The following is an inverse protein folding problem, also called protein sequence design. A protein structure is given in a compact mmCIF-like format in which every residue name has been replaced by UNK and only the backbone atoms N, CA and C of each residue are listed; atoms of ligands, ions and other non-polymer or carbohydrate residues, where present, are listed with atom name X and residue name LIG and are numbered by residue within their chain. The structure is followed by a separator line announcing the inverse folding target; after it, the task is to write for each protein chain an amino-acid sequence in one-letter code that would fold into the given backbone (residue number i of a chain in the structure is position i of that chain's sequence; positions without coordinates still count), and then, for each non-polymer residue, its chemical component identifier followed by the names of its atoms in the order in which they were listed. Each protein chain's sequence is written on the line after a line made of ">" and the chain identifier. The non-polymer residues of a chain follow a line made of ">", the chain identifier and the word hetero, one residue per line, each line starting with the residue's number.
data_IF_663747520691
#
_entry.id   IF_663747520691
#
_cell.length_a   1.000
_cell.length_b   1.000
_cell.length_c   1.000
_cell.angle_alpha   90.00
_cell.angle_beta   90.00
_cell.angle_gamma   90.00
#
_symmetry.space_group_name_H-M   'P 1'
#
loop_
_entity.id
_entity.type
_entity.pdbx_description
1 polymer ?
#
# COMPACT_ATOMS: atom_id res chain seq x y z
N UNK A 1 -9.13 -2.96 11.10
CA UNK A 1 -8.34 -2.77 10.11
C UNK A 1 -6.61 -3.35 10.61
N UNK A 2 -6.91 -3.88 12.46
CA UNK A 2 -6.11 -4.15 12.89
C UNK A 2 -5.08 -5.43 12.37
N UNK A 3 -5.38 -6.06 11.82
CA UNK A 3 -4.66 -7.21 11.31
C UNK A 3 -4.17 -7.17 9.88
N UNK A 4 -4.66 -5.79 8.92
CA UNK A 4 -4.16 -5.48 7.73
C UNK A 4 -2.79 -5.13 7.40
N UNK A 5 -1.93 -4.32 8.35
CA UNK A 5 -1.05 -4.31 8.71
C UNK A 5 -0.30 -3.92 9.99
N UNK A 6 0.94 -4.96 10.00
CA UNK A 6 1.69 -5.58 11.37
C UNK A 6 2.85 -5.28 11.15
N UNK A 7 3.71 -3.85 12.49
CA UNK A 7 4.97 -3.96 12.32
C UNK A 7 5.39 -4.30 13.56
N UNK A 8 6.94 -5.37 13.11
CA UNK A 8 7.22 -5.75 14.27
C UNK A 8 8.86 -5.70 14.44
N UNK A 9 9.39 -6.23 15.32
CA UNK A 9 10.97 -5.42 15.78
C UNK A 9 11.26 -7.13 16.29
N UNK A 10 12.74 -7.14 15.84
CA UNK A 10 13.08 -8.79 16.35
C UNK A 10 14.94 -8.19 16.48
N UNK A 11 15.39 -9.39 17.54
CA UNK A 11 16.81 -9.30 17.47
C UNK A 11 16.64 -10.52 16.69
N UNK A 12 17.76 -9.95 15.70
CA UNK A 12 17.89 -11.08 14.55
C UNK A 12 19.14 -11.16 14.95
N UNK A 13 19.70 -12.96 15.71
CA UNK A 13 20.99 -13.15 15.32
C UNK A 13 21.66 -14.09 14.39
N UNK A 14 20.80 -14.38 13.23
CA UNK A 14 21.28 -15.57 12.51
C UNK A 14 20.52 -15.35 11.60
N UNK A 15 20.79 -15.91 10.06
CA UNK A 15 20.56 -15.58 8.75
C UNK A 15 19.18 -16.37 8.52
N UNK A 16 17.97 -16.01 8.42
CA UNK A 16 17.03 -16.41 7.94
C UNK A 16 16.09 -16.63 9.36
N UNK A 17 16.21 -15.67 10.28
CA UNK A 17 15.25 -15.76 11.06
C UNK A 17 14.16 -14.42 11.09
N UNK A 18 13.95 -13.53 10.23
CA UNK A 18 13.04 -12.96 9.39
C UNK A 18 12.15 -13.68 9.11
N UNK A 19 11.80 -15.09 8.37
CA UNK A 19 11.39 -16.12 7.93
C UNK A 19 10.87 -16.78 8.96
N UNK A 20 11.72 -17.40 10.07
CA UNK A 20 11.11 -18.15 11.14
C UNK A 20 10.57 -17.27 12.16
N UNK A 21 10.78 -16.27 11.82
CA UNK A 21 9.26 -14.89 13.15
C UNK A 21 8.23 -14.66 12.01
N UNK A 22 8.36 -14.52 10.78
CA UNK A 22 7.16 -14.59 10.34
C UNK A 22 6.03 -15.62 9.87
N UNK A 23 6.54 -17.03 10.01
CA UNK A 23 6.31 -18.56 9.80
C UNK A 23 5.51 -18.32 11.52
N UNK A 24 6.51 -18.19 12.39
CA UNK A 24 5.36 -17.89 13.77
C UNK A 24 4.26 -17.52 14.00
N UNK A 25 4.85 -15.80 13.58
CA UNK A 25 3.39 -15.18 13.57
C UNK A 25 1.93 -15.54 12.40
N UNK A 26 2.38 -16.10 11.21
CA UNK A 26 1.45 -16.71 10.66
C UNK A 26 0.70 -17.99 11.08
N UNK A 27 1.68 -18.33 12.11
CA UNK A 27 1.24 -19.56 12.05
C UNK A 27 0.36 -20.56 14.03
N UNK A 28 0.26 -18.53 14.49
CA UNK A 28 -0.58 -19.01 15.38
C UNK A 28 -0.93 -17.29 16.30
N UNK A 29 -2.42 -17.72 17.14
CA UNK A 29 -3.54 -16.86 17.37
C UNK A 29 -3.81 -15.78 16.56
N UNK A 30 -4.48 -14.59 16.96
CA UNK A 30 -4.67 -13.38 15.89
C UNK A 30 -3.55 -13.42 15.14
N UNK A 31 -2.61 -13.20 15.41
CA UNK A 31 -1.72 -13.10 13.42
C UNK A 31 -1.91 -13.98 12.81
N UNK A 32 -2.17 -15.10 12.95
CA UNK A 32 -2.75 -15.82 11.79
C UNK A 32 -3.85 -15.20 10.64
N UNK A 33 -4.39 -14.06 11.22
CA UNK A 33 -5.30 -13.00 10.06
C UNK A 33 -4.26 -11.63 9.61
N UNK A 34 -3.17 -11.43 10.08
CA UNK A 34 -2.80 -11.23 9.48
C UNK A 34 -2.00 -10.50 7.81
N UNK A 35 -2.57 -9.91 6.93
CA UNK A 35 -2.03 -9.51 5.77
C UNK A 35 -1.16 -9.09 5.12
N UNK A 36 -0.42 -7.55 5.57
CA UNK A 36 1.09 -7.66 5.66
C UNK A 36 1.87 -7.13 6.78
N UNK A 37 3.21 -7.64 6.92
CA UNK A 37 3.63 -7.88 8.24
C UNK A 37 5.57 -7.19 7.67
N UNK A 38 5.02 -6.41 8.85
CA UNK A 38 6.71 -5.61 8.25
C UNK A 38 7.81 -5.89 9.18
N UNK A 39 9.02 -6.24 9.30
CA UNK A 39 9.66 -6.58 10.43
C UNK A 39 11.19 -5.11 10.00
N UNK A 40 11.32 -5.11 10.98
CA UNK A 40 12.94 -4.13 11.72
C UNK A 40 13.74 -4.88 12.48
N UNK A 41 14.95 -3.89 12.89
CA UNK A 41 15.63 -4.21 13.83
C UNK A 41 15.37 -3.69 14.80
N UNK A 42 15.85 -4.87 16.50
CA UNK A 42 15.43 -4.34 17.50
C UNK A 42 15.66 -2.56 18.39
N UNK A 43 16.44 -2.40 17.76
CA UNK A 43 17.06 -0.65 17.86
C UNK A 43 16.34 0.78 17.27
N UNK A 44 15.21 0.03 15.93
CA UNK A 44 14.56 0.88 15.41
C UNK A 44 12.72 1.52 15.89
N UNK A 45 12.80 2.39 16.28
CA UNK A 45 11.69 3.01 17.03
C UNK A 45 10.43 2.87 15.69
N UNK A 46 9.49 1.57 16.40
CA UNK A 46 8.37 1.28 14.99
C UNK A 46 7.28 2.48 15.81
N UNK A 47 7.59 3.61 16.65
CA UNK A 47 6.43 5.23 16.65
C UNK A 47 7.39 5.74 15.72
N UNK A 48 8.21 6.35 15.15
CA UNK A 48 8.89 6.79 14.11
C UNK A 48 9.13 6.27 13.45
N UNK A 49 7.53 6.77 12.11
CA UNK A 49 7.55 6.09 10.97
C UNK A 49 8.67 6.78 9.41
N UNK A 50 8.85 7.83 9.86
CA UNK A 50 9.79 8.21 9.01
C UNK A 50 10.92 7.83 9.02
N UNK A 51 11.85 7.19 10.16
CA UNK A 51 12.81 6.27 10.22
C UNK A 51 12.92 5.09 10.14
N UNK A 52 11.66 4.44 10.78
CA UNK A 52 11.33 3.30 9.98
C UNK A 52 11.23 2.43 8.98
N UNK A 53 10.45 3.63 7.69
CA UNK A 53 10.30 3.52 6.66
C UNK A 53 11.79 3.33 6.27
N UNK A 54 12.88 4.51 6.42
CA UNK A 54 14.21 4.81 5.91
C UNK A 54 14.89 3.29 6.00
N UNK A 55 14.58 2.73 7.38
CA UNK A 55 15.54 1.89 7.62
C UNK A 55 15.07 0.34 6.74
N UNK A 56 13.84 -0.31 7.19
CA UNK A 56 13.16 -0.87 6.10
C UNK A 56 13.69 -0.70 4.70
N UNK A 57 13.77 0.59 3.86
CA UNK A 57 13.86 0.64 2.54
C UNK A 57 15.29 0.57 2.48
N UNK A 58 16.50 0.54 3.39
CA UNK A 58 17.30 0.53 3.11
C UNK A 58 17.72 -0.74 3.27
N UNK A 59 17.73 -1.89 3.86
CA UNK A 59 17.83 -2.72 3.76
C UNK A 59 17.17 -3.83 2.94
N UNK A 60 16.16 -3.22 2.17
CA UNK A 60 15.15 -4.15 1.30
C UNK A 60 15.57 -4.46 -0.18
N UNK A 61 15.21 -5.50 -0.46
CA UNK A 61 15.59 -5.87 -1.72
C UNK A 61 14.24 -6.50 -2.32
N UNK A 62 13.68 -5.68 -3.12
CA UNK A 62 12.35 -5.89 -3.74
C UNK A 62 11.75 -7.80 -4.33
N UNK A 63 13.07 -8.35 -4.56
CA UNK A 63 12.90 -9.40 -5.52
C UNK A 63 13.07 -10.51 -4.08
N UNK A 64 13.92 -10.36 -3.32
CA UNK A 64 14.60 -11.39 -2.29
C UNK A 64 13.39 -11.63 -1.28
N UNK A 65 13.35 -9.97 -0.58
CA UNK A 65 12.87 -9.43 0.82
C UNK A 65 11.85 -9.92 1.55
N UNK A 66 10.92 -9.67 -0.41
CA UNK A 66 9.28 -9.86 -0.03
C UNK A 66 8.91 -10.91 0.12
N UNK A 67 8.05 -11.80 1.44
CA UNK A 67 7.68 -13.29 1.31
C UNK A 67 6.47 -12.85 1.41
N UNK A 68 5.53 -13.84 -0.22
CA UNK A 68 4.61 -13.97 -0.15
C UNK A 68 4.03 -15.71 0.49
N UNK A 69 2.32 -15.54 1.44
CA UNK A 69 1.90 -16.66 1.65
C UNK A 69 0.86 -17.00 1.09
N UNK A 70 -0.05 -18.05 1.77
CA UNK A 70 -1.70 -17.80 1.58
C UNK A 70 -2.60 -18.64 2.53
N UNK A 71 -3.06 -18.08 3.17
CA UNK A 71 -3.67 -18.46 4.31
C UNK A 71 -5.00 -17.88 4.98
N UNK A 72 -5.32 -18.47 6.33
CA UNK A 72 -6.65 -17.51 6.72
C UNK A 72 -6.54 -16.31 6.72
N UNK A 73 -7.54 -15.33 6.39
CA UNK A 73 -7.74 -14.03 6.69
C UNK A 73 -9.20 -13.68 7.78
N UNK A 74 -9.29 -12.45 7.62
CA UNK A 74 -10.25 -11.70 8.70
C UNK A 74 -11.37 -12.31 7.79
N UNK A 75 -12.45 -12.41 8.21
CA UNK A 75 -14.08 -12.69 7.42
C UNK A 75 -14.52 -11.22 6.72
N UNK A 76 -13.67 -9.96 7.42
CA UNK A 76 -14.54 -8.81 7.06
C UNK A 76 -13.41 -8.44 5.80
N UNK A 77 -12.67 -9.35 5.70
CA UNK A 77 -11.90 -8.55 4.62
C UNK A 77 -11.97 -8.52 2.75
N UNK A 78 -12.35 -7.97 2.74
CA UNK A 78 -13.27 -7.84 1.25
C UNK A 78 -11.95 -7.95 0.06
N UNK A 79 -10.88 -7.99 0.29
CA UNK A 79 -9.70 -8.05 -0.64
C UNK A 79 -9.08 -9.61 -1.34
N UNK A 80 -9.94 -10.17 -0.51
CA UNK A 80 -9.79 -11.72 -0.92
C UNK A 80 -11.00 -12.28 -1.72
N UNK A 81 -10.00 -12.72 -2.56
CA UNK A 81 -11.60 -13.75 -3.74
C UNK A 81 -12.13 -14.84 -2.90
N UNK A 82 -11.82 -15.18 -2.17
CA UNK A 82 -12.31 -16.10 -0.66
C UNK A 82 -12.47 -15.86 0.35
N UNK A 83 -13.88 -15.81 1.21
CA UNK A 83 -14.24 -15.44 2.05
C UNK A 83 -12.86 -16.29 3.12
N UNK A 84 -12.64 -15.44 4.53
CA UNK A 84 -11.52 -15.68 4.94
C UNK A 84 -10.69 -16.50 4.73
N UNK A 85 -10.14 -16.70 3.17
CA UNK A 85 -8.75 -17.26 2.65
C UNK A 85 -8.25 -16.49 1.65
N UNK A 86 -6.90 -15.72 2.34
CA UNK A 86 -6.26 -15.10 0.81
C UNK A 86 -4.95 -15.18 1.08
N UNK A 87 -4.52 -13.86 0.55
CA UNK A 87 -2.89 -13.98 0.50
C UNK A 87 -2.27 -12.74 1.38
N UNK A 88 -1.18 -13.18 1.39
CA UNK A 88 -0.29 -12.48 3.25
C UNK A 88 1.31 -12.51 2.39
N UNK A 89 1.85 -11.18 2.90
CA UNK A 89 3.08 -10.59 2.48
C UNK A 89 3.83 -10.20 3.55
N UNK A 90 5.35 -10.52 3.69
CA UNK A 90 5.98 -10.45 4.76
C UNK A 90 7.21 -8.96 4.11
N UNK A 91 7.37 -8.12 4.53
CA UNK A 91 8.37 -7.59 4.38
C UNK A 91 9.66 -7.53 5.06
N UNK A 92 10.50 -8.17 4.93
CA UNK A 92 11.85 -8.05 5.99
C UNK A 92 13.05 -6.87 5.67
N UNK A 93 12.75 -6.46 6.95
CA UNK A 93 13.65 -5.09 6.30
C UNK A 93 14.40 -4.58 7.77
N UNK A 94 14.95 -6.06 8.42
CA UNK A 94 15.98 -6.37 8.77
C UNK A 94 17.23 -6.26 8.16
N UNK A 95 18.33 -6.09 9.07
CA UNK A 95 19.78 -5.94 8.34
C UNK A 95 19.94 -7.63 8.01
N UNK A 96 20.76 -7.62 6.87
CA UNK A 96 20.97 -8.83 6.17
C UNK A 96 22.51 -9.29 6.62
N UNK A 97 22.45 -10.45 6.98
CA UNK A 97 23.75 -11.02 7.08
C UNK A 97 24.28 -11.62 5.98
N UNK A 98 25.44 -12.20 5.31
CA UNK A 98 26.44 -12.21 4.45
C UNK A 98 25.32 -13.21 3.26
N UNK A 99 24.80 -14.19 4.25
CA UNK A 99 24.54 -15.65 3.30
C UNK A 99 22.84 -14.95 2.97
N UNK A 100 22.30 -13.98 3.00
CA UNK A 100 20.87 -13.37 3.05
C UNK A 100 21.04 -12.40 1.70
N UNK A 101 22.63 -11.75 1.24
CA UNK A 101 23.21 -11.11 0.46
C UNK A 101 22.95 -11.46 -1.26
N UNK A 102 22.41 -10.55 -2.32
CA UNK A 102 21.97 -10.81 -3.44
C UNK A 102 23.16 -10.25 -4.30
N UNK A 103 24.16 -10.65 -4.92
CA UNK A 103 25.59 -10.29 -5.32
C UNK A 103 25.42 -9.36 -6.05
N UNK A 104 24.26 -9.77 -7.12
CA UNK A 104 23.98 -8.57 -8.23
C UNK A 104 22.93 -7.64 -7.92
N UNK A 105 22.37 -7.77 -6.50
CA UNK A 105 21.31 -6.30 -6.23
C UNK A 105 22.29 -5.08 -6.20
N UNK A 106 21.80 -3.96 -7.02
CA UNK A 106 22.02 -2.43 -7.20
C UNK A 106 21.14 -2.18 -5.64
N UNK A 107 22.38 -1.42 -5.04
CA UNK A 107 22.30 -1.01 -3.52
C UNK A 107 21.73 0.45 -4.11
N UNK A 108 20.33 1.09 -2.86
CA UNK A 108 19.96 2.30 -3.28
C UNK A 108 20.80 3.39 -3.43
N UNK A 109 20.54 4.19 -4.48
CA UNK A 109 20.44 5.40 -4.16
C UNK A 109 20.16 6.35 -5.54
N UNK A 110 18.46 6.77 -4.81
CA UNK A 110 18.44 7.82 -5.93
C UNK A 110 18.66 8.93 -5.98
N UNK A 111 19.02 8.37 -7.68
CA UNK A 111 19.79 9.38 -7.89
C UNK A 111 18.83 10.77 -8.35
N UNK A 112 17.86 10.37 -8.97
CA UNK A 112 17.11 11.43 -9.04
C UNK A 112 15.96 12.26 -8.39
N UNK A 113 15.75 13.68 -8.74
CA UNK A 113 14.90 14.46 -7.70
C UNK A 113 13.29 14.12 -7.60
N UNK A 114 12.84 13.95 -6.62
CA UNK A 114 11.20 13.84 -6.73
C UNK A 114 10.56 14.22 -7.81
N UNK A 115 11.32 16.00 -8.12
CA UNK A 115 10.29 16.54 -9.15
C UNK A 115 10.67 15.95 -10.46
N UNK A 116 11.79 15.64 -11.07
CA UNK A 116 12.01 14.71 -12.23
C UNK A 116 11.05 13.63 -11.94
N UNK A 117 10.85 13.03 -10.97
CA UNK A 117 9.67 11.59 -10.97
C UNK A 117 8.59 12.19 -11.41
N UNK A 118 7.87 13.15 -10.59
CA UNK A 118 6.69 13.96 -10.83
C UNK A 118 6.27 14.41 -12.00
N UNK A 119 7.08 14.89 -12.59
CA UNK A 119 6.94 15.67 -14.06
C UNK A 119 6.90 14.34 -15.44
N UNK A 120 7.90 13.38 -14.62
CA UNK A 120 7.71 12.09 -15.93
C UNK A 120 6.52 11.12 -15.72
N UNK A 121 6.15 11.01 -14.35
CA UNK A 121 4.78 10.41 -14.22
C UNK A 121 3.47 11.04 -14.32
N UNK A 122 3.51 12.22 -14.09
CA UNK A 122 2.16 13.43 -15.00
C UNK A 122 2.14 13.30 -16.45
N UNK A 123 3.28 12.55 -17.20
CA UNK A 123 2.84 12.40 -18.59
C UNK A 123 2.35 10.97 -19.13
N UNK A 124 1.76 10.32 -17.99
CA UNK A 124 0.80 9.12 -17.99
C UNK A 124 -0.49 10.01 -17.86
N UNK A 125 -1.57 9.68 -18.88
CA UNK A 125 -3.07 10.15 -18.46
C UNK A 125 -3.38 9.27 -17.37
N UNK A 126 -3.22 8.04 -17.50
CA UNK A 126 -3.86 6.61 -16.35
C UNK A 126 -3.51 7.42 -14.79
N UNK A 127 -2.44 8.54 -14.40
CA UNK A 127 -2.46 9.07 -13.63
C UNK A 127 -2.64 10.06 -13.00
N UNK A 128 -3.44 9.99 -11.92
CA UNK A 128 -3.92 11.29 -11.56
C UNK A 128 -3.48 11.86 -10.64
N UNK A 129 -3.02 11.46 -9.79
CA UNK A 129 -2.05 12.45 -8.35
C UNK A 129 -1.13 11.60 -8.23
N UNK A 130 0.16 12.23 -8.33
CA UNK A 130 1.55 11.43 -7.80
C UNK A 130 2.06 12.07 -6.35
N UNK A 131 2.56 11.25 -5.48
CA UNK A 131 2.88 11.33 -4.13
C UNK A 131 4.02 11.00 -4.10
N UNK A 132 5.00 11.66 -4.08
CA UNK A 132 7.08 11.06 -4.33
C UNK A 132 7.41 12.17 -2.87
N UNK A 133 6.51 12.40 -2.03
CA UNK A 133 7.19 13.06 -0.50
C UNK A 133 7.84 11.65 0.40
N UNK A 134 7.59 10.83 0.28
CA UNK A 134 8.45 9.72 0.97
C UNK A 134 10.37 10.14 0.13
N UNK A 135 9.82 10.03 -1.05
CA UNK A 135 11.31 10.13 -2.05
C UNK A 135 11.95 11.59 -1.44
N UNK A 136 11.40 12.39 -1.63
CA UNK A 136 11.33 13.87 -0.65
C UNK A 136 12.87 13.28 0.23
N UNK A 137 12.40 12.61 1.09
CA UNK A 137 12.66 11.70 2.78
C UNK A 137 13.54 10.62 2.54
N UNK A 138 14.32 10.29 1.30
CA UNK A 138 14.71 9.27 1.32
C UNK A 138 14.61 8.04 1.57
N UNK A 139 13.37 7.88 0.98
CA UNK A 139 12.50 6.95 1.22
C UNK A 139 11.97 5.71 -0.24
N UNK A 140 12.45 5.12 -0.54
CA UNK A 140 12.44 4.95 -2.11
C UNK A 140 11.20 4.22 -2.99
N UNK A 141 9.73 4.65 -2.23
CA UNK A 141 8.49 4.27 -2.26
C UNK A 141 7.96 5.66 -2.69
N UNK A 142 6.80 5.45 -3.91
CA UNK A 142 5.84 6.24 -4.22
C UNK A 142 4.30 5.62 -4.05
N UNK A 143 3.17 6.73 -4.12
CA UNK A 143 1.62 6.58 -4.05
C UNK A 143 0.86 7.22 -5.12
N UNK A 144 0.68 6.29 -6.11
CA UNK A 144 0.13 7.07 -7.07
C UNK A 144 -1.54 6.24 -7.20
N UNK A 145 -2.25 7.74 -7.72
CA UNK A 145 -3.38 7.29 -7.83
C UNK A 145 -3.77 6.78 -9.00
N UNK A 146 -4.59 5.97 -9.42
CA UNK A 146 -4.34 5.65 -10.71
C UNK A 146 -6.17 5.06 -11.27
N UNK A 147 -5.59 5.31 -12.73
CA UNK A 147 -7.51 5.02 -13.34
C UNK A 147 -7.26 3.92 -14.31
N UNK A 148 -7.91 2.92 -13.67
CA UNK A 148 -7.41 1.75 -14.20
C UNK A 148 -8.79 0.83 -15.18
N UNK A 149 -8.42 0.83 -16.25
CA UNK A 149 -9.66 0.74 -17.84
C UNK A 149 -9.90 -0.42 -18.51
N UNK A 150 -9.00 -1.37 -18.36
CA UNK A 150 -9.05 -2.64 -18.60
C UNK A 150 -8.13 -3.10 -18.46
N UNK A 151 -8.46 -5.34 -18.41
CA UNK A 151 -8.13 -6.11 -18.07
C UNK A 151 -6.16 -5.96 -18.01
N UNK A 152 -5.47 -6.26 -17.13
CA UNK A 152 -3.74 -6.31 -17.36
C UNK A 152 -3.40 -4.90 -16.99
N UNK A 153 -3.90 -3.71 -17.31
CA UNK A 153 -3.65 -2.18 -17.53
C UNK A 153 -2.77 -1.93 -16.43
N UNK A 154 -2.75 -2.33 -15.07
CA UNK A 154 -2.21 -2.13 -14.30
C UNK A 154 -0.43 -2.45 -14.72
N UNK A 155 -0.76 -3.91 -14.91
CA UNK A 155 0.65 -4.68 -14.73
C UNK A 155 1.45 -3.93 -16.13
N UNK A 156 0.58 -3.27 -17.38
CA UNK A 156 1.37 -2.30 -18.56
C UNK A 156 1.60 -1.55 -18.07
N UNK A 157 0.99 -0.54 -17.54
CA UNK A 157 1.86 0.64 -17.04
C UNK A 157 3.01 0.37 -15.84
N UNK A 158 2.79 -0.54 -14.82
CA UNK A 158 3.86 -0.43 -14.13
C UNK A 158 5.06 -0.85 -14.65
N UNK A 159 5.22 -2.00 -15.64
CA UNK A 159 6.23 -2.02 -16.33
C UNK A 159 7.01 -1.18 -17.06
N UNK A 160 6.16 0.04 -17.58
CA UNK A 160 6.35 1.39 -18.68
C UNK A 160 6.63 1.96 -17.84
N UNK A 161 6.55 2.26 -16.58
CA UNK A 161 6.80 3.03 -15.10
C UNK A 161 8.01 3.06 -14.89
N UNK A 162 8.33 1.74 -14.09
CA UNK A 162 9.95 1.21 -14.15
C UNK A 162 11.04 0.89 -15.19
N UNK A 163 10.45 0.88 -16.54
CA UNK A 163 11.33 1.24 -17.61
C UNK A 163 12.52 2.41 -17.75
N UNK A 164 11.68 3.44 -17.14
CA UNK A 164 12.68 4.70 -16.99
C UNK A 164 13.27 4.86 -16.43
N UNK A 165 14.72 5.39 -16.56
CA UNK A 165 15.91 5.90 -16.18
C UNK A 165 15.72 6.85 -14.62
N UNK A 166 14.18 7.55 -14.64
CA UNK A 166 13.81 8.40 -13.79
C UNK A 166 13.54 7.82 -12.62
N UNK A 167 13.39 6.13 -13.10
CA UNK A 167 12.58 5.23 -12.02
C UNK A 167 13.78 4.19 -11.12
N UNK A 168 14.25 4.54 -11.93
CA UNK A 168 15.87 4.00 -11.31
C UNK A 168 16.15 3.92 -9.76
N UNK A 169 16.06 2.93 -8.65
CA UNK A 169 16.48 3.19 -7.30
C UNK A 169 14.94 3.27 -6.73
N UNK A 170 13.94 2.81 -7.43
CA UNK A 170 12.52 3.19 -6.37
C UNK A 170 12.37 1.52 -6.36
N UNK A 171 11.93 1.32 -5.31
CA UNK A 171 11.64 0.24 -4.51
C UNK A 171 10.56 -0.29 -4.39
N UNK A 172 9.36 0.60 -4.87
CA UNK A 172 7.97 0.26 -3.97
C UNK A 172 6.89 1.19 -4.84
N UNK A 173 6.35 0.62 -5.31
CA UNK A 173 4.77 1.75 -5.96
C UNK A 173 3.64 1.06 -5.61
N UNK A 174 2.77 1.77 -4.34
CA UNK A 174 1.81 1.74 -4.18
C UNK A 174 0.56 2.35 -5.13
N UNK A 175 -0.05 1.38 -5.45
CA UNK A 175 -1.34 2.04 -6.51
C UNK A 175 -2.92 2.23 -5.68
N UNK A 176 -3.32 3.32 -5.74
CA UNK A 176 -4.46 3.37 -5.21
C UNK A 176 -5.88 3.69 -6.20
N UNK A 177 -6.83 4.02 -5.77
CA UNK A 177 -7.86 4.15 -6.57
C UNK A 177 -8.17 5.57 -7.33
N UNK A 178 -8.46 6.37 -8.80
CA UNK A 178 -8.13 7.29 -8.81
C UNK A 178 -8.98 8.50 -8.28
N UNK A 179 -9.99 8.19 -7.73
CA UNK A 179 -10.81 9.18 -6.36
C UNK A 179 -10.22 9.18 -5.11
N UNK A 180 -8.71 8.58 -4.98
CA UNK A 180 -8.27 8.78 -3.60
C UNK A 180 -6.91 9.74 -3.73
N UNK A 181 -6.85 10.85 -3.25
CA UNK A 181 -5.91 11.50 -2.69
C UNK A 181 -4.53 10.60 -2.63
N UNK A 182 -3.55 10.79 -3.52
CA UNK A 182 -2.65 10.62 -2.23
C UNK A 182 -1.79 10.54 -1.96
N UNK A 183 -1.67 12.11 -1.92
CA UNK A 183 -1.22 13.66 -1.26
C UNK A 183 -1.91 12.91 0.43
N UNK A 184 -2.88 12.83 0.42
CA UNK A 184 -3.97 12.20 2.17
C UNK A 184 -3.51 10.76 2.76
N UNK A 185 -2.09 11.13 2.96
CA UNK A 185 -1.37 9.95 3.26
C UNK A 185 -2.29 9.11 4.14
N UNK A 186 -3.19 9.29 5.02
CA UNK A 186 -3.67 8.28 6.30
C UNK A 186 -4.74 7.72 5.25
N UNK A 187 -5.65 8.56 3.92
CA UNK A 187 -6.46 7.86 3.59
C UNK A 187 -6.18 7.05 2.25
N UNK A 188 -4.61 7.71 1.84
CA UNK A 188 -4.13 6.23 0.75
C UNK A 188 -3.57 5.23 1.37
N UNK A 189 -3.46 4.83 2.68
CA UNK A 189 -2.81 3.93 3.12
C UNK A 189 -4.06 3.51 3.41
N UNK A 190 -4.99 3.43 4.23
CA UNK A 190 -6.12 3.10 4.39
C UNK A 190 -6.93 2.42 3.58
N UNK A 191 -6.79 2.84 2.28
CA UNK A 191 -7.83 2.19 1.10
C UNK A 191 -6.64 1.06 0.62
N UNK A 192 -5.36 1.39 0.53
CA UNK A 192 -4.64 0.45 -0.18
C UNK A 192 -4.52 -0.59 0.86
N UNK A 193 -4.36 -0.37 2.16
CA UNK A 193 -4.44 -2.05 3.13
C UNK A 193 -5.61 -2.99 2.71
N UNK A 194 -7.00 -2.14 2.82
CA UNK A 194 -8.11 -2.90 2.64
C UNK A 194 -8.01 -3.55 1.41
N UNK A 195 -7.64 -2.61 -0.05
CA UNK A 195 -7.74 -3.44 -0.95
C UNK A 195 -6.90 -4.26 -1.57
N UNK A 196 -6.04 -4.51 -1.01
CA UNK A 196 -4.60 -5.07 -1.26
C UNK A 196 -5.16 -6.87 -0.97
N UNK A 197 -4.78 -7.66 -1.91
CA UNK A 197 -4.48 -9.11 -1.57
C UNK A 197 -3.26 -9.40 -2.20
N UNK A 198 -1.86 -9.47 -1.37
CA UNK A 198 -0.90 -9.16 -1.50
C UNK A 198 -0.11 -10.46 -2.22
N UNK A 199 -1.32 -11.31 -2.53
CA UNK A 199 -0.40 -12.69 -3.23
C UNK A 199 -1.06 -12.59 -4.75
N UNK A 200 -2.32 -11.88 -4.74
CA UNK A 200 -2.97 -12.18 -5.91
C UNK A 200 -2.23 -10.37 -6.42
N UNK A 201 -2.11 -9.79 -6.43
CA UNK A 201 -1.93 -7.89 -6.72
C UNK A 201 -0.75 -7.46 -6.64
N UNK A 202 0.34 -8.20 -6.45
CA UNK A 202 1.84 -7.62 -6.47
C UNK A 202 2.58 -7.89 -8.21
N UNK A 203 2.79 -6.79 -8.25
CA UNK A 203 3.65 -6.52 -9.71
C UNK A 203 5.01 -6.28 -9.42
N UNK A 204 5.88 -7.25 -9.94
CA UNK A 204 7.52 -7.52 -9.96
C UNK A 204 7.93 -6.76 -11.44
N UNK A 205 8.58 -5.99 -11.35
CA UNK A 205 9.46 -5.08 -12.37
C UNK A 205 11.28 -5.66 -12.22
N UNK A 206 11.92 -6.15 -12.65
CA UNK A 206 13.31 -6.44 -12.73
C UNK A 206 13.88 -6.25 -14.17
N UNK A 207 15.33 -5.68 -13.86
CA UNK A 207 15.70 -5.53 -14.97
C UNK A 207 17.28 -4.89 -15.07
N UNK A 208 18.17 -5.23 -15.86
CA UNK A 208 19.75 -4.49 -15.47
C UNK A 208 19.86 -2.99 -15.35
N UNK A 209 20.23 -2.42 -14.32
CA UNK A 209 20.40 -1.09 -14.19
C UNK A 209 20.94 -0.51 -15.51
N UNK A 210 20.14 0.61 -15.61
CA UNK A 210 20.82 1.70 -16.79
C UNK A 210 22.13 2.18 -16.69
N UNK A 211 22.80 2.38 -15.60
CA UNK A 211 23.92 2.82 -15.08
C UNK A 211 25.22 1.68 -14.07
N UNK A 212 25.01 0.61 -14.14
CA UNK A 212 25.31 -0.57 -13.94
C UNK A 212 24.66 -2.15 -14.59
N UNK A 213 25.02 -2.24 -15.67
CA UNK A 213 24.18 -3.44 -16.21
C UNK A 213 24.58 -4.56 -15.34
N UNK A 214 25.41 -4.83 -15.07
CA UNK A 214 25.86 -6.15 -14.04
C UNK A 214 25.08 -5.87 -12.41
N UNK A 215 24.34 -5.18 -12.42
CA UNK A 215 23.40 -4.89 -11.27
C UNK A 215 22.31 -4.76 -11.49
N UNK A 216 21.06 -5.81 -11.35
CA UNK A 216 19.79 -5.73 -11.10
C UNK A 216 18.95 -4.40 -10.04
N UNK A 217 18.38 -3.79 -11.06
CA UNK A 217 17.38 -2.88 -10.45
C UNK A 217 16.12 -3.82 -10.73
N UNK A 218 15.43 -3.68 -9.16
CA UNK A 218 14.16 -4.34 -8.89
C UNK A 218 13.05 -3.14 -8.25
N UNK A 219 11.87 -2.88 -8.75
CA UNK A 219 10.87 -2.45 -8.23
C UNK A 219 9.16 -3.32 -8.13
N UNK A 220 8.79 -3.08 -6.63
CA UNK A 220 7.54 -3.74 -6.58
C UNK A 220 6.71 -2.62 -6.87
N UNK A 221 5.45 -3.13 -7.75
CA UNK A 221 4.39 -2.81 -7.39
C UNK A 221 2.90 -3.29 -6.53
N UNK A 222 2.49 -2.52 -5.82
CA UNK A 222 1.20 -3.54 -5.13
C UNK A 222 -0.15 -2.68 -5.56
N UNK A 223 -0.89 -3.50 -6.77
CA UNK A 223 -2.22 -2.94 -6.73
C UNK A 223 -3.91 -2.52 -5.62
N UNK A 224 -3.29 -1.79 -4.77
CA UNK A 224 -4.24 -1.46 -4.38
C UNK A 224 -5.84 -0.78 -4.66
N UNK A 225 -5.48 -1.23 -5.89
CA UNK A 225 -7.38 -0.81 -6.23
C UNK A 225 -8.26 -1.09 -6.74
N UNK A 226 -9.74 -0.93 -6.56
CA UNK A 226 -10.68 -1.70 -6.25
C UNK A 226 -10.43 -2.98 -7.27
N UNK A 227 -11.33 -3.81 -6.84
CA UNK A 227 -11.28 -4.82 -8.13
C UNK A 227 -12.94 -5.42 -8.41
N UNK A 228 -12.83 -4.87 -9.92
CA UNK A 228 -14.31 -5.48 -10.15
C UNK A 228 -13.87 -7.26 -11.14
N UNK A 229 -15.42 -7.14 -11.21
CA UNK A 229 -15.92 -8.43 -12.58
C UNK A 229 -14.89 -8.22 -13.67
N UNK A 230 -14.89 -7.23 -14.27
CA UNK A 230 -15.02 -6.50 -15.81
C UNK A 230 -13.02 -7.65 -15.79
N UNK A 231 -12.65 -6.45 -14.89
CA UNK A 231 -11.36 -6.29 -15.40
C UNK A 231 -10.34 -7.05 -14.63
N UNK A 232 -10.86 -7.80 -13.48
CA UNK A 232 -9.96 -8.35 -12.20
C UNK A 232 -10.24 -10.06 -12.30
N UNK A 233 -10.98 -10.50 -13.07
CA UNK A 233 -12.05 -11.18 -12.82
C UNK A 233 -12.65 -11.88 -11.34
N UNK A 234 -12.94 -10.64 -10.54
CA UNK A 234 -13.43 -10.78 -8.65
C UNK A 234 -14.94 -10.86 -9.01
N UNK A 235 -15.04 -12.18 -8.07
CA UNK A 235 -16.86 -12.49 -8.52
C UNK A 235 -17.17 -11.88 -6.73
N UNK A 236 -16.95 -11.44 -5.81
CA UNK A 236 -17.22 -10.85 -4.18
C UNK A 236 -17.73 -9.48 -4.33
N UNK A 237 -19.04 -9.24 -3.89
CA UNK A 237 -19.15 -7.66 -3.62
C UNK A 237 -17.96 -7.38 -2.66
N UNK A 238 -17.92 -6.07 -3.31
CA UNK A 238 -17.19 -4.87 -3.21
C UNK A 238 -17.50 -3.88 -2.21
N UNK A 239 -17.49 -3.99 -0.52
CA UNK A 239 -18.15 -2.76 0.23
C UNK A 239 -18.02 -1.44 -0.38
N UNK A 240 -19.13 -0.70 -0.82
CA UNK A 240 -18.84 0.84 -1.22
C UNK A 240 -18.65 1.99 0.50
N UNK A 241 -18.05 2.85 -0.15
CA UNK A 241 -17.51 4.10 1.24
C UNK A 241 -19.03 4.31 2.11
N UNK A 242 -19.15 4.05 3.29
CA UNK A 242 -20.20 5.07 3.98
C UNK A 242 -20.42 6.49 4.12
N UNK A 243 -21.42 6.87 3.36
CA UNK A 243 -21.29 8.67 3.82
C UNK A 243 -22.97 8.96 4.40
N UNK A 244 -23.11 9.86 4.83
CA UNK A 244 -24.32 10.67 5.20
C UNK A 244 -25.09 11.07 4.11
N UNK A 245 -26.54 11.17 4.09
CA UNK A 245 -26.94 11.90 3.33
C UNK A 245 -26.84 13.51 3.59
N UNK A 246 -27.53 14.44 2.69
CA UNK A 246 -27.12 15.91 3.02
C UNK A 246 -27.75 16.48 3.82
N UNK A 247 -28.55 15.56 4.18
CA UNK A 247 -30.55 16.00 5.49
C UNK A 247 -29.52 15.93 6.94
N UNK A 248 -29.14 14.78 6.68
CA UNK A 248 -28.31 13.88 8.07
C UNK A 248 -27.11 15.53 8.39
N UNK A 249 -26.28 15.40 7.51
CA UNK A 249 -24.99 16.74 7.81
C UNK A 249 -25.38 17.48 7.95
N UNK A 250 -26.38 18.41 7.31
CA UNK A 250 -27.32 19.78 7.56
C UNK A 250 -27.75 20.15 9.10
N UNK A 251 -28.86 18.52 9.33
CA UNK A 251 -29.02 18.52 10.83
C UNK A 251 -27.65 18.48 12.04
N UNK A 252 -27.08 17.75 11.60
CA UNK A 252 -25.33 17.73 12.44
C UNK A 252 -24.91 18.77 12.55
N UNK A 253 -24.44 19.40 11.84
CA UNK A 253 -24.39 20.97 11.48
C UNK A 253 -24.88 21.56 11.98
N UNK A 254 -26.02 22.06 12.17
CA UNK A 254 -26.89 23.01 12.83
C UNK A 254 -26.93 23.07 14.15
N UNK A 255 -26.67 21.96 15.02
CA UNK A 255 -26.83 21.21 16.15
C UNK A 255 -25.12 21.07 16.49
N UNK A 256 -24.39 21.44 16.00
CA UNK A 256 -22.96 21.23 16.22
C UNK A 256 -22.66 21.81 17.74
N UNK A 257 -22.83 23.43 18.08
CA UNK A 257 -22.98 24.08 19.01
C UNK A 257 -23.38 23.62 20.48
N UNK A 258 -24.53 23.04 20.31
CA UNK A 258 -25.68 22.10 21.28
C UNK A 258 -25.20 20.75 21.60
N UNK A 259 -24.03 19.93 20.74
CA UNK A 259 -23.72 19.30 21.28
C UNK A 259 -22.07 19.24 21.75
N UNK A 260 -21.60 20.20 22.99
CA UNK A 260 -20.49 20.62 23.43
C UNK A 260 -19.24 19.53 22.63
N UNK A 261 -19.32 19.78 21.46
CA UNK A 261 -18.01 18.86 20.93
C UNK A 261 -16.79 19.86 20.67
N UNK A 262 -16.62 20.63 20.98
CA UNK A 262 -15.97 22.22 20.90
C UNK A 262 -16.22 22.72 19.27
N UNK A 263 -14.83 22.99 18.51
CA UNK A 263 -14.79 23.51 17.40
C UNK A 263 -15.59 23.02 16.25
N UNK A 264 -16.31 23.69 15.43
CA UNK A 264 -17.01 23.30 14.54
C UNK A 264 -15.75 22.34 13.06
N UNK A 265 -16.63 21.04 12.93
CA UNK A 265 -16.00 20.02 11.86
C UNK A 265 -16.43 19.75 10.78
N UNK A 266 -15.92 20.22 9.99
CA UNK A 266 -17.21 19.38 8.56
C UNK A 266 -17.43 18.03 8.28
N UNK A 267 -18.57 17.44 8.32
CA UNK A 267 -18.70 15.68 7.60
C UNK A 267 -17.76 15.47 7.04
N UNK A 268 -16.99 14.27 7.85
CA UNK A 268 -16.29 13.49 6.81
C UNK A 268 -16.56 12.73 5.85
N UNK A 269 -17.74 12.95 5.90
CA UNK A 269 -18.84 12.27 4.81
C UNK A 269 -18.65 12.79 3.22
N UNK A 270 -18.89 14.10 3.44
CA UNK A 270 -18.28 15.51 2.64
C UNK A 270 -16.85 15.09 1.68
N UNK A 271 -16.06 14.86 2.11
CA UNK A 271 -14.52 14.04 1.92
C UNK A 271 -14.51 12.80 1.32
N UNK A 272 -15.53 11.84 1.05
CA UNK A 272 -15.96 10.57 0.58
C UNK A 272 -16.83 10.46 -0.14
N UNK A 273 -17.92 11.41 -0.67
CA UNK A 273 -18.87 11.36 -1.68
C UNK A 273 -18.68 11.09 -3.53
N UNK A 274 -17.44 11.53 -3.68
CA UNK A 274 -16.49 11.43 -5.12
C UNK A 274 -16.25 9.82 -5.48
N UNK A 275 -15.77 9.46 -3.64
CA UNK A 275 -15.48 8.25 -3.89
C UNK A 275 -16.36 7.06 -3.78
N UNK A 276 -17.70 6.89 -3.72
CA UNK A 276 -18.41 6.03 -3.80
C UNK A 276 -19.05 5.66 -5.15
N UNK A 277 -19.38 4.64 -5.08
CA UNK A 277 -19.89 3.91 -6.40
C UNK A 277 -20.89 3.20 -6.12
N UNK A 278 -22.48 3.69 -6.67
CA UNK A 278 -23.62 3.65 -6.47
C UNK A 278 -23.94 4.16 -5.61
N UNK A 279 -25.07 4.47 -4.91
CA UNK A 279 -26.21 4.97 -4.02
C UNK A 279 -26.25 4.05 -2.95
N UNK A 280 -26.14 2.74 -2.59
CA UNK A 280 -26.48 1.98 -1.80
C UNK A 280 -25.97 2.09 -0.55
N UNK A 281 -24.80 3.01 -0.49
CA UNK A 281 -23.66 3.01 1.20
C UNK A 281 -24.54 4.61 1.35
N UNK A 282 -25.05 5.35 0.74
CA UNK A 282 -25.78 6.68 1.70
C UNK A 282 -26.77 6.52 3.01
N UNK A 283 -26.54 6.72 4.18
CA UNK A 283 -27.31 6.51 4.86
C UNK A 283 -27.98 7.33 5.25
N UNK A 284 -29.23 6.95 4.72
CA UNK A 284 -30.57 7.87 5.57
C UNK A 284 -30.78 8.49 7.16
N UNK A 285 -31.52 9.51 7.41
CA UNK A 285 -31.57 9.59 8.79
C UNK A 285 -33.34 9.27 8.66
N UNK A 286 -33.12 7.59 9.48
CA UNK A 286 -34.41 7.16 9.85
C UNK A 286 -35.73 8.32 10.16
N UNK A 287 -36.41 8.21 8.87
CA UNK A 287 -37.74 9.16 9.27
C UNK A 287 -38.12 8.72 10.68
N UNK A 288 -38.47 9.88 12.15
CA UNK A 288 -39.07 9.29 13.37
C UNK A 288 -40.37 9.10 12.54
#
# INVERSE_FOLDING_TARGET
>A
MFHNLVITKIKKDYAGQGQKVMNAMWGAGQMMFNKILVMADEGVSIQDYDSLAKYVFKNLNPATDIFFSTGPMDVLDHSCSKMGFGGKMCIDGTAKFEEELSDNYLENSIKISADSIEKKLKSFLEIKVVNAELVKKDIPCLILSVEKNRKGHLKELHQQICSHKELEGIKMILYVEHTVDANDLPIALWRFCNNLDPKRDFLLFENPSQNNPEKIFSCMGLDGIRKTKEFDNFHRDWPNIIVADDETIKSVDEKWNELGLGTFIPSPSLKFKDQMYGDEAVVESLSS
#
